data_IF_164152434462
#
_entry.id   IF_164152434462
#
_cell.length_a   1.000
_cell.length_b   1.000
_cell.length_c   1.000
_cell.angle_alpha   90.00
_cell.angle_beta   90.00
_cell.angle_gamma   90.00
#
_symmetry.space_group_name_H-M   'P 1'
#
loop_
_entity.id
_entity.type
_entity.pdbx_description
1 polymer ?
#
# COMPACT_ATOMS: atom_id res chain seq x y z
N UNK A 1 51.58 28.26 7.50
CA UNK A 1 52.47 26.97 8.08
C UNK A 1 51.68 25.84 7.70
N UNK A 2 52.18 25.22 6.68
CA UNK A 2 52.03 23.62 6.24
C UNK A 2 51.78 22.22 7.64
N UNK A 3 50.83 21.84 6.65
CA UNK A 3 50.73 20.18 6.95
C UNK A 3 50.02 19.28 6.09
N UNK A 4 49.88 19.40 4.74
CA UNK A 4 50.50 17.44 4.47
C UNK A 4 49.61 16.51 5.16
N UNK A 5 48.62 16.11 4.47
CA UNK A 5 48.53 15.05 3.50
C UNK A 5 48.57 13.29 4.28
N UNK A 6 48.21 12.46 4.31
CA UNK A 6 47.97 11.43 3.49
C UNK A 6 46.56 10.67 3.09
N UNK A 7 46.91 10.55 1.79
CA UNK A 7 45.71 9.82 1.10
C UNK A 7 46.63 7.97 0.87
N UNK A 8 45.95 7.19 1.21
CA UNK A 8 46.24 5.72 0.73
C UNK A 8 45.19 4.84 0.68
N UNK A 9 45.86 4.50 -0.92
CA UNK A 9 45.25 3.46 -1.55
C UNK A 9 46.05 2.04 -1.70
N UNK A 10 45.29 1.19 -1.45
CA UNK A 10 45.77 -0.21 -0.95
C UNK A 10 45.44 -0.75 -2.57
N UNK A 11 46.12 -1.58 -3.50
CA UNK A 11 46.43 -1.28 -4.44
C UNK A 11 46.89 -3.06 -3.97
N UNK A 12 46.14 -4.57 -4.07
CA UNK A 12 46.32 -5.80 -4.05
C UNK A 12 46.16 -6.98 -4.98
N UNK A 13 46.92 -7.18 -5.64
CA UNK A 13 47.15 -8.19 -6.73
C UNK A 13 45.88 -9.57 -7.06
N UNK A 14 45.51 -9.68 -7.97
CA UNK A 14 45.24 -11.18 -8.32
C UNK A 14 46.36 -11.91 -8.31
N UNK A 15 45.79 -13.28 -7.54
CA UNK A 15 46.11 -14.71 -8.14
C UNK A 15 45.44 -15.56 -8.51
N UNK A 16 45.26 -15.78 -9.58
CA UNK A 16 44.28 -16.62 -10.73
C UNK A 16 45.60 -17.84 -10.16
N UNK A 17 44.57 -18.72 -9.54
CA UNK A 17 45.55 -20.25 -9.89
C UNK A 17 44.46 -21.51 -11.01
N UNK A 18 44.86 -21.42 -12.19
CA UNK A 18 44.30 -22.64 -12.51
C UNK A 18 44.52 -23.90 -12.26
N UNK A 19 44.19 -24.47 -11.79
CA UNK A 19 44.10 -25.77 -11.57
C UNK A 19 43.59 -26.81 -12.61
N UNK A 20 44.27 -27.37 -13.89
CA UNK A 20 43.76 -28.13 -15.02
C UNK A 20 44.26 -29.35 -14.51
N UNK A 21 42.92 -30.30 -14.55
CA UNK A 21 43.60 -32.06 -15.00
C UNK A 21 43.69 -33.33 -13.89
N UNK A 22 42.30 -33.98 -13.55
CA UNK A 22 42.38 -35.78 -13.77
C UNK A 22 41.01 -35.66 -14.23
N UNK A 23 40.65 -36.14 -15.30
CA UNK A 23 39.40 -37.22 -15.65
C UNK A 23 40.92 -38.67 -15.53
N UNK A 24 40.17 -39.40 -14.93
CA UNK A 24 40.34 -40.77 -15.25
C UNK A 24 38.72 -42.06 -14.60
N UNK A 25 38.60 -42.28 -15.47
CA UNK A 25 37.51 -43.35 -15.27
C UNK A 25 37.44 -44.43 -14.71
N UNK A 26 36.63 -44.48 -13.93
CA UNK A 26 36.33 -45.73 -12.96
C UNK A 26 34.63 -45.75 -12.67
N UNK A 27 33.91 -46.53 -13.43
CA UNK A 27 32.56 -47.47 -13.50
C UNK A 27 32.61 -48.03 -12.30
N UNK A 28 32.00 -47.65 -11.25
CA UNK A 28 31.26 -49.19 -10.10
C UNK A 28 30.31 -48.79 -10.07
N UNK A 29 29.11 -49.28 -10.42
CA UNK A 29 27.54 -48.76 -10.25
C UNK A 29 27.11 -49.37 -8.84
N UNK A 30 27.16 -48.22 -7.70
CA UNK A 30 26.22 -48.70 -6.75
C UNK A 30 24.36 -47.56 -7.09
N UNK A 31 23.71 -48.21 -7.52
CA UNK A 31 22.16 -47.69 -7.25
C UNK A 31 22.14 -47.21 -5.78
N UNK A 32 22.27 -45.62 -5.63
CA UNK A 32 21.59 -45.59 -4.41
C UNK A 32 20.84 -43.92 -5.01
N UNK A 33 19.48 -43.91 -4.76
CA UNK A 33 18.45 -42.83 -4.80
C UNK A 33 18.42 -41.83 -5.40
N UNK A 34 18.60 -41.37 -6.41
CA UNK A 34 18.77 -39.94 -7.21
C UNK A 34 16.87 -39.72 -6.74
N UNK A 35 16.81 -38.89 -5.40
CA UNK A 35 15.85 -38.15 -5.12
C UNK A 35 16.19 -36.74 -4.45
N UNK A 36 17.43 -36.28 -5.23
CA UNK A 36 17.34 -35.11 -5.19
C UNK A 36 16.21 -34.48 -6.07
N UNK A 37 14.51 -33.80 -5.23
CA UNK A 37 13.60 -33.01 -5.47
C UNK A 37 14.13 -32.12 -6.04
N UNK A 38 14.49 -31.49 -7.18
CA UNK A 38 14.81 -30.29 -7.50
C UNK A 38 13.88 -29.51 -6.80
N UNK A 39 14.09 -28.86 -5.96
CA UNK A 39 13.36 -28.00 -5.18
C UNK A 39 12.77 -26.60 -6.53
N UNK A 40 11.52 -27.02 -7.00
CA UNK A 40 11.14 -26.38 -7.98
C UNK A 40 11.34 -24.89 -7.27
N UNK A 41 11.87 -24.40 -8.16
CA UNK A 41 12.04 -22.71 -7.83
C UNK A 41 10.46 -22.27 -7.87
N UNK A 42 10.50 -21.10 -6.69
CA UNK A 42 9.27 -21.22 -6.83
C UNK A 42 9.18 -19.59 -7.53
N UNK A 43 8.59 -19.60 -8.68
CA UNK A 43 8.51 -18.27 -9.52
C UNK A 43 7.65 -17.27 -8.99
N UNK A 44 8.33 -15.67 -9.25
CA UNK A 44 7.11 -15.16 -9.01
C UNK A 44 5.89 -14.74 -10.13
N UNK A 45 4.94 -15.29 -9.42
CA UNK A 45 3.69 -14.91 -10.71
C UNK A 45 2.58 -14.22 -10.12
N UNK A 46 1.59 -13.48 -11.23
CA UNK A 46 0.95 -12.21 -10.67
C UNK A 46 -0.29 -12.77 -10.07
N UNK A 47 -0.60 -14.15 -9.88
CA UNK A 47 -2.11 -14.57 -8.95
C UNK A 47 -2.13 -14.86 -7.58
N UNK A 48 -0.66 -14.81 -7.41
CA UNK A 48 -0.15 -15.09 -6.03
C UNK A 48 0.56 -14.37 -5.27
N UNK A 49 0.51 -12.89 -5.60
CA UNK A 49 1.51 -11.77 -4.94
C UNK A 49 0.28 -10.56 -3.88
N UNK A 50 0.59 -10.84 -2.82
CA UNK A 50 0.45 -9.94 -1.53
C UNK A 50 0.66 -8.99 -2.22
N UNK A 51 0.16 -7.28 -1.68
CA UNK A 51 0.33 -6.33 -1.91
C UNK A 51 1.76 -5.91 -1.48
N UNK A 52 2.31 -6.61 -0.44
CA UNK A 52 3.79 -6.14 -0.26
C UNK A 52 4.59 -6.80 -1.05
N UNK A 53 4.12 -8.17 -1.27
CA UNK A 53 5.17 -8.52 -2.51
C UNK A 53 5.56 -8.09 -3.85
N UNK A 54 4.05 -7.38 -4.13
CA UNK A 54 3.78 -6.63 -5.36
C UNK A 54 5.06 -5.29 -5.31
N UNK A 55 4.75 -4.60 -3.92
CA UNK A 55 5.63 -3.30 -3.76
C UNK A 55 6.79 -3.84 -3.80
N UNK A 56 7.59 -4.50 -2.91
CA UNK A 56 8.57 -5.33 -3.13
C UNK A 56 9.11 -5.26 -4.54
N UNK A 57 8.44 -6.22 -5.17
CA UNK A 57 9.21 -6.78 -6.80
C UNK A 57 9.17 -5.33 -7.59
N UNK A 58 8.52 -4.41 -7.69
CA UNK A 58 8.16 -3.24 -8.01
C UNK A 58 9.35 -1.96 -7.58
N UNK A 59 9.45 -2.08 -6.35
CA UNK A 59 10.82 -1.49 -5.78
C UNK A 59 12.08 -2.25 -6.07
N UNK A 60 12.52 -3.00 -5.82
CA UNK A 60 13.81 -3.42 -6.15
C UNK A 60 13.69 -3.81 -8.01
N UNK A 61 12.92 -4.31 -8.88
CA UNK A 61 12.73 -3.64 -10.33
C UNK A 61 13.59 -2.54 -10.35
N UNK A 62 12.58 -1.36 -10.01
CA UNK A 62 13.28 -0.18 -10.33
C UNK A 62 14.40 0.39 -9.92
N UNK A 63 15.02 -0.61 -8.63
CA UNK A 63 16.68 -0.17 -8.03
C UNK A 63 17.20 -0.51 -9.07
N UNK A 64 17.10 -2.01 -9.77
CA UNK A 64 18.28 -2.77 -10.46
C UNK A 64 18.40 -1.96 -11.99
N UNK A 65 17.00 -1.45 -12.04
CA UNK A 65 17.14 -0.49 -14.03
C UNK A 65 16.80 0.37 -13.91
N UNK A 66 16.63 1.09 -12.81
CA UNK A 66 16.79 3.12 -13.21
C UNK A 66 17.44 3.51 -11.86
N UNK A 67 18.42 2.57 -10.97
CA UNK A 67 19.35 3.09 -10.37
C UNK A 67 18.77 4.28 -9.36
N UNK A 68 20.47 5.30 -9.10
CA UNK A 68 20.26 6.17 -8.03
C UNK A 68 19.10 6.26 -6.73
N UNK A 69 18.15 7.07 -6.87
CA UNK A 69 17.34 7.11 -5.94
C UNK A 69 16.33 6.16 -5.51
N UNK A 70 16.29 5.09 -6.58
CA UNK A 70 15.36 3.75 -6.51
C UNK A 70 16.27 2.57 -5.82
N UNK A 71 17.86 2.72 -6.15
CA UNK A 71 18.85 2.16 -5.72
C UNK A 71 18.81 2.33 -4.39
N UNK A 72 19.00 3.81 -3.52
CA UNK A 72 18.94 4.15 -2.48
C UNK A 72 18.16 3.97 -1.23
N UNK A 73 16.34 3.96 -2.12
CA UNK A 73 15.31 3.67 -1.56
C UNK A 73 15.82 2.27 -0.97
N UNK A 74 15.87 1.42 -1.89
CA UNK A 74 15.76 -0.05 -1.50
C UNK A 74 16.88 -0.46 -0.46
N UNK A 75 18.00 -0.06 -1.01
CA UNK A 75 19.12 -0.06 0.15
C UNK A 75 19.05 0.59 1.84
N UNK A 76 18.09 1.07 1.44
CA UNK A 76 17.55 1.63 2.95
C UNK A 76 16.79 0.49 3.60
N UNK A 77 15.73 0.31 2.95
CA UNK A 77 14.43 -0.57 2.72
C UNK A 77 14.98 -2.08 3.42
N UNK A 78 15.87 -2.91 2.58
CA UNK A 78 16.67 -4.06 3.51
C UNK A 78 17.72 -3.84 4.49
N UNK A 79 17.16 -2.60 5.19
CA UNK A 79 18.45 -2.37 6.57
C UNK A 79 17.31 -2.08 7.76
N UNK A 80 16.33 -1.72 6.92
CA UNK A 80 15.16 -1.39 7.63
C UNK A 80 13.79 -2.26 7.51
N UNK A 81 12.65 -1.39 6.84
CA UNK A 81 11.83 -1.88 6.55
C UNK A 81 11.36 -0.94 5.20
N UNK A 82 10.46 -1.77 3.93
CA UNK A 82 10.25 -0.71 3.10
C UNK A 82 8.60 0.05 3.68
N UNK A 83 8.70 1.14 3.18
CA UNK A 83 7.41 2.21 3.68
C UNK A 83 6.85 2.79 2.24
N UNK A 84 5.60 2.03 2.24
CA UNK A 84 4.67 2.36 0.81
C UNK A 84 4.10 3.64 1.25
N UNK A 85 3.74 4.44 0.22
CA UNK A 85 2.98 5.29 1.56
C UNK A 85 2.00 5.41 0.50
N UNK A 86 0.48 5.13 0.33
CA UNK A 86 -0.37 5.66 -1.05
C UNK A 86 -1.17 6.43 -1.06
N UNK A 87 -0.97 7.40 -2.14
CA UNK A 87 -1.60 8.85 -2.20
C UNK A 87 -2.67 9.07 -2.95
N UNK A 88 -3.42 10.43 -3.35
CA UNK A 88 -4.44 10.08 -4.09
C UNK A 88 -3.51 11.30 -5.54
N UNK A 89 -3.81 11.07 -6.43
CA UNK A 89 -3.62 10.81 -7.86
C UNK A 89 -4.44 12.29 -7.74
N UNK A 90 -5.56 12.91 -7.36
CA UNK A 90 -6.04 14.75 -7.21
C UNK A 90 -5.45 15.44 -6.59
N UNK A 91 -4.77 15.44 -5.55
CA UNK A 91 -3.66 16.06 -4.70
C UNK A 91 -2.49 16.51 -5.88
N UNK A 92 -2.20 15.62 -6.57
CA UNK A 92 -1.18 15.35 -7.36
C UNK A 92 -0.96 15.38 -9.09
N UNK A 93 -2.19 16.12 -9.64
CA UNK A 93 -2.73 16.12 -10.62
C UNK A 93 -2.22 17.11 -11.19
N UNK A 94 -1.54 17.86 -10.95
CA UNK A 94 -0.30 19.23 -11.70
C UNK A 94 1.06 18.22 -12.25
N UNK A 95 1.10 17.16 -11.56
CA UNK A 95 2.42 16.24 -11.65
C UNK A 95 1.49 14.95 -12.69
N UNK A 96 0.97 14.45 -12.22
CA UNK A 96 0.23 13.07 -12.26
C UNK A 96 -0.61 13.33 -13.22
N UNK A 97 -1.01 13.19 -14.54
CA UNK A 97 -2.62 12.99 -15.12
C UNK A 97 -3.28 11.80 -14.97
N UNK A 98 -4.09 11.93 -14.41
CA UNK A 98 -5.39 10.98 -14.65
C UNK A 98 -6.12 10.54 -12.87
N UNK A 99 -7.13 9.67 -12.99
CA UNK A 99 -7.43 9.30 -11.67
C UNK A 99 -6.56 8.35 -11.17
N UNK A 100 -6.61 7.92 -10.15
CA UNK A 100 -5.80 7.00 -9.39
C UNK A 100 -4.94 7.07 -8.51
N UNK A 101 -4.36 5.90 -7.74
CA UNK A 101 -3.28 5.96 -6.45
C UNK A 101 -2.07 6.14 -6.85
N UNK A 102 -1.02 6.94 -6.44
CA UNK A 102 0.28 7.33 -6.24
C UNK A 102 1.20 6.79 -5.10
N UNK A 103 2.12 5.96 -5.43
CA UNK A 103 2.98 5.23 -4.23
C UNK A 103 3.84 5.60 -4.05
N UNK A 104 3.96 6.05 -2.93
CA UNK A 104 5.45 6.83 -2.79
C UNK A 104 6.43 5.49 -1.77
N UNK A 105 7.92 5.53 -2.05
CA UNK A 105 8.55 4.70 -1.41
C UNK A 105 9.64 5.31 -0.60
N UNK A 106 10.13 4.51 0.01
CA UNK A 106 11.16 4.97 1.49
C UNK A 106 11.47 3.99 1.87
N UNK A 107 12.86 4.27 2.33
CA UNK A 107 13.29 2.70 3.35
C UNK A 107 13.92 3.18 4.65
N UNK A 108 13.53 4.31 4.87
CA UNK A 108 13.69 5.10 5.99
C UNK A 108 12.57 5.77 6.59
N UNK A 109 11.40 5.57 6.56
CA UNK A 109 9.88 6.31 6.73
C UNK A 109 10.18 7.85 6.27
N UNK A 110 11.32 8.60 5.87
CA UNK A 110 11.21 9.83 5.71
C UNK A 110 10.89 9.79 4.16
N UNK A 111 10.05 11.13 3.44
CA UNK A 111 10.30 11.15 2.56
C UNK A 111 11.45 11.18 1.56
N UNK A 112 10.68 10.58 0.44
CA UNK A 112 11.77 10.28 -0.69
C UNK A 112 10.63 10.32 -2.05
N UNK A 113 11.78 11.30 -3.25
CA UNK A 113 11.03 11.57 -4.44
C UNK A 113 11.09 10.31 -5.63
N UNK A 114 10.82 9.02 -4.46
CA UNK A 114 10.28 7.89 -5.78
C UNK A 114 9.17 7.29 -5.68
N UNK A 115 8.10 7.26 -6.84
CA UNK A 115 7.22 7.31 -6.91
C UNK A 115 6.84 6.49 -8.34
N UNK A 116 5.88 5.52 -7.38
CA UNK A 116 5.06 4.64 -9.00
C UNK A 116 3.68 4.71 -8.83
N UNK A 117 2.61 4.55 -10.23
CA UNK A 117 1.43 4.68 -10.43
C UNK A 117 1.27 2.72 -10.63
N UNK A 118 0.47 2.28 -10.06
CA UNK A 118 -0.07 1.13 -10.43
C UNK A 118 -1.58 1.28 -11.35
N UNK A 119 -1.80 0.94 -12.68
CA UNK A 119 -3.42 0.46 -13.42
C UNK A 119 -3.57 -0.13 -14.10
N UNK A 120 -4.19 -1.12 -13.85
CA UNK A 120 -4.31 -2.66 -14.16
C UNK A 120 -2.99 -3.29 -13.80
N UNK A 121 -2.20 -3.57 -15.08
CA UNK A 121 -1.53 -4.25 -14.97
C UNK A 121 -0.07 -3.30 -15.71
N UNK A 122 -0.52 -2.24 -16.10
CA UNK A 122 1.15 -1.01 -15.88
C UNK A 122 1.08 -0.49 -15.04
N UNK A 123 2.41 -0.24 -14.59
CA UNK A 123 3.40 0.40 -13.54
C UNK A 123 4.27 1.18 -14.43
N UNK A 124 4.17 2.43 -13.83
CA UNK A 124 4.48 3.87 -14.26
C UNK A 124 5.63 4.63 -13.26
N UNK A 125 6.73 4.63 -13.31
CA UNK A 125 7.73 5.26 -12.61
C UNK A 125 8.33 6.17 -12.68
N UNK A 126 8.52 7.16 -11.78
CA UNK A 126 8.77 8.02 -11.69
C UNK A 126 10.12 8.60 -10.28
N UNK A 127 10.86 9.66 -10.94
CA UNK A 127 12.05 10.17 -10.23
C UNK A 127 11.15 11.90 -9.70
N UNK A 128 11.32 12.39 -8.81
CA UNK A 128 10.06 13.82 -8.46
C UNK A 128 9.29 13.81 -9.39
N UNK A 129 9.02 14.56 -10.06
CA UNK A 129 8.10 15.00 -11.21
C UNK A 129 8.02 14.30 -12.40
N UNK A 130 8.92 13.35 -12.70
CA UNK A 130 9.64 13.20 -14.31
C UNK A 130 9.15 11.78 -14.02
N UNK A 131 8.73 11.42 -15.31
CA UNK A 131 8.39 10.17 -15.45
C UNK A 131 9.09 9.40 -16.12
N UNK A 132 9.27 8.13 -15.57
CA UNK A 132 11.08 7.60 -16.19
C UNK A 132 10.55 6.51 -17.43
N UNK A 133 9.44 5.79 -17.01
CA UNK A 133 9.31 4.60 -17.93
C UNK A 133 7.84 3.89 -17.63
N UNK A 134 6.91 3.39 -17.82
CA UNK A 134 6.09 2.32 -18.11
C UNK A 134 6.19 1.14 -18.65
N UNK A 135 6.40 0.02 -17.80
CA UNK A 135 6.30 -1.03 -18.03
C UNK A 135 5.03 -2.03 -17.28
N UNK A 136 4.80 -3.15 -17.51
CA UNK A 136 3.75 -4.18 -17.30
C UNK A 136 4.50 -4.60 -16.37
N UNK A 137 3.31 -4.92 -14.98
CA UNK A 137 3.90 -6.29 -14.02
C UNK A 137 4.07 -7.67 -14.27
N UNK A 138 3.50 -8.19 -15.13
CA UNK A 138 4.29 -9.12 -15.50
C UNK A 138 5.66 -8.78 -16.42
N UNK A 139 6.09 -8.15 -16.74
CA UNK A 139 7.32 -8.05 -17.55
C UNK A 139 8.16 -7.77 -16.22
N UNK A 140 7.80 -7.24 -15.03
CA UNK A 140 8.91 -6.93 -13.99
C UNK A 140 8.83 -8.20 -13.60
N UNK A 141 8.23 -9.10 -12.95
CA UNK A 141 7.90 -10.62 -12.32
C UNK A 141 8.82 -11.36 -13.29
N UNK A 142 8.70 -11.41 -14.56
CA UNK A 142 9.41 -12.05 -15.38
C UNK A 142 10.89 -11.84 -15.31
N UNK A 143 11.83 -10.35 -15.52
CA UNK A 143 12.45 -10.07 -15.15
C UNK A 143 13.13 -10.56 -14.21
N UNK A 144 12.48 -10.17 -12.73
CA UNK A 144 13.09 -10.64 -11.09
C UNK A 144 13.24 -12.08 -11.13
N UNK A 145 12.30 -12.74 -12.01
CA UNK A 145 12.19 -14.80 -12.16
C UNK A 145 13.90 -15.02 -12.87
N UNK A 146 13.97 -14.02 -14.33
CA UNK A 146 15.21 -14.60 -14.84
C UNK A 146 16.45 -14.12 -14.15
N UNK A 147 16.72 -13.33 -13.54
CA UNK A 147 17.39 -12.80 -12.87
C UNK A 147 17.54 -13.53 -11.19
N UNK A 148 16.67 -14.41 -11.02
CA UNK A 148 16.81 -15.42 -9.54
C UNK A 148 16.49 -14.13 -8.82
N UNK A 149 15.94 -13.45 -8.13
CA UNK A 149 15.44 -12.49 -7.38
C UNK A 149 13.95 -12.98 -6.27
N UNK A 150 13.54 -13.63 -6.35
CA UNK A 150 12.23 -14.22 -5.79
C UNK A 150 12.30 -14.61 -4.38
N UNK A 151 13.28 -15.29 -3.45
CA UNK A 151 13.45 -15.11 -2.50
C UNK A 151 14.07 -13.77 -1.66
N UNK A 152 14.78 -12.78 -2.70
CA UNK A 152 14.91 -11.31 -2.13
C UNK A 152 13.79 -10.45 -2.00
N UNK A 153 12.93 -10.83 -3.22
CA UNK A 153 11.61 -10.05 -2.71
C UNK A 153 10.57 -10.45 -2.01
N UNK A 154 10.94 -11.91 -1.51
CA UNK A 154 9.81 -12.33 -0.26
C UNK A 154 10.78 -11.75 0.98
N UNK A 155 11.61 -11.43 1.09
CA UNK A 155 12.44 -11.04 2.26
C UNK A 155 12.54 -9.80 2.47
N UNK A 156 12.05 -8.72 1.03
CA UNK A 156 11.69 -7.36 1.44
C UNK A 156 10.43 -7.41 1.77
N UNK A 157 9.49 -8.23 1.30
CA UNK A 157 7.89 -8.29 1.69
C UNK A 157 7.62 -8.63 2.91
N UNK A 158 8.10 -9.83 3.77
CA UNK A 158 7.69 -9.85 4.97
C UNK A 158 8.36 -8.01 5.84
N UNK A 159 9.38 -7.53 5.35
CA UNK A 159 9.52 -6.24 6.04
C UNK A 159 8.61 -5.01 5.18
N UNK A 160 7.67 -4.96 4.65
CA UNK A 160 6.71 -3.90 3.76
C UNK A 160 5.47 -3.64 4.35
N UNK A 161 5.44 -2.68 4.99
CA UNK A 161 4.50 -1.93 5.29
C UNK A 161 3.74 -1.01 4.11
N UNK A 162 2.63 -1.44 3.69
CA UNK A 162 1.81 -0.70 2.71
C UNK A 162 0.62 0.03 3.34
N UNK A 163 0.46 1.50 2.61
CA UNK A 163 0.35 2.25 3.70
C UNK A 163 1.03 2.79 4.97
N UNK A 164 2.27 3.22 4.93
CA UNK A 164 3.04 3.37 5.80
C UNK A 164 3.07 4.98 6.11
N UNK A 165 2.94 5.48 6.90
CA UNK A 165 3.24 7.03 7.34
C UNK A 165 4.67 7.79 6.71
N UNK A 166 5.00 7.87 5.61
CA UNK A 166 5.59 9.06 4.96
C UNK A 166 5.85 10.02 5.36
N UNK A 167 6.19 10.74 6.01
CA UNK A 167 6.00 12.42 6.31
C UNK A 167 6.68 13.11 5.58
N UNK A 168 6.19 14.18 4.62
CA UNK A 168 6.40 15.01 4.14
C UNK A 168 5.72 16.62 4.01
N UNK A 169 6.62 17.35 4.27
CA UNK A 169 6.13 18.53 4.46
C UNK A 169 6.32 19.70 2.41
N UNK A 170 6.72 18.72 1.77
CA UNK A 170 7.15 19.21 -0.24
C UNK A 170 6.23 19.25 -1.09
N UNK A 171 4.91 18.13 -1.15
CA UNK A 171 4.64 17.72 -2.30
C UNK A 171 3.07 16.90 -1.93
N UNK A 172 2.62 17.17 -0.41
CA UNK A 172 1.86 17.00 0.14
C UNK A 172 0.85 17.79 0.98
N UNK A 173 -0.56 17.99 1.11
CA UNK A 173 -1.53 18.15 2.38
C UNK A 173 -0.22 17.91 4.07
N UNK A 174 0.14 18.72 4.38
CA UNK A 174 0.60 18.60 5.63
C UNK A 174 -0.20 17.74 6.38
N UNK A 175 0.11 16.97 6.85
CA UNK A 175 -0.10 15.76 8.39
C UNK A 175 -0.70 14.86 7.60
N UNK A 176 -1.19 14.54 5.83
CA UNK A 176 -1.35 13.60 5.20
C UNK A 176 -0.17 12.41 5.20
N UNK A 177 -0.89 11.22 6.45
CA UNK A 177 -0.14 9.76 6.32
C UNK A 177 -0.66 8.60 5.09
N UNK A 178 -0.93 9.04 4.31
CA UNK A 178 -2.06 8.26 3.19
C UNK A 178 -3.13 7.93 3.47
N UNK A 179 -3.49 7.11 2.32
CA UNK A 179 -5.06 6.50 2.44
C UNK A 179 -5.81 5.82 3.83
N UNK A 180 -6.50 5.82 4.66
CA UNK A 180 -7.00 5.01 5.55
C UNK A 180 -7.80 3.57 4.92
N UNK A 181 -7.48 2.45 5.27
CA UNK A 181 -8.09 0.92 4.84
C UNK A 181 -9.30 0.69 5.85
N UNK A 182 -10.63 1.09 5.23
CA UNK A 182 -11.75 1.01 5.44
C UNK A 182 -11.99 -0.58 5.83
N UNK A 183 -12.34 -1.20 7.45
CA UNK A 183 -12.72 -2.79 7.19
C UNK A 183 -13.38 -3.90 6.05
N UNK A 184 -13.02 -4.24 6.14
CA UNK A 184 -13.11 -5.38 4.56
C UNK A 184 -15.11 -5.42 4.95
N UNK A 185 -15.58 -5.68 6.35
CA UNK A 185 -16.70 -6.11 6.47
C UNK A 185 -17.81 -4.89 6.19
N UNK A 186 -17.75 -3.51 6.13
CA UNK A 186 -17.93 -2.33 5.57
C UNK A 186 -18.13 -2.43 3.91
N UNK A 187 -16.97 -2.75 3.53
CA UNK A 187 -16.99 -2.72 2.17
C UNK A 187 -18.49 -3.05 0.87
N UNK A 188 -18.53 -2.68 0.00
CA UNK A 188 -19.38 -2.92 -1.07
C UNK A 188 -20.44 -2.10 -1.11
N UNK A 189 -21.59 -2.26 -2.23
CA UNK A 189 -22.72 -1.37 -2.51
C UNK A 189 -24.01 -1.92 -1.53
N UNK A 190 -24.27 -0.96 -0.88
CA UNK A 190 -25.36 -1.25 0.13
C UNK A 190 -26.80 -0.16 -0.23
N UNK A 191 -27.82 -0.20 0.02
CA UNK A 191 -29.47 0.73 -0.72
C UNK A 191 -29.76 0.65 0.97
N UNK A 192 -30.31 1.72 0.81
CA UNK A 192 -31.42 2.14 1.66
C UNK A 192 -32.74 2.26 0.87
N UNK A 193 -33.87 1.87 2.11
CA UNK A 193 -35.04 1.68 1.43
C UNK A 193 -35.76 2.25 0.48
N UNK A 194 -35.03 3.86 -0.12
CA UNK A 194 -35.72 4.71 -1.11
C UNK A 194 -34.13 4.30 -1.82
N UNK A 195 -34.11 3.54 -2.06
CA UNK A 195 -33.08 3.01 -3.02
C UNK A 195 -32.03 4.19 -3.46
N UNK A 196 -31.07 4.77 -2.15
CA UNK A 196 -29.82 5.15 -2.16
C UNK A 196 -28.93 4.15 -1.60
N UNK A 197 -27.96 4.29 -2.50
CA UNK A 197 -26.48 3.58 -2.75
C UNK A 197 -25.64 4.24 -1.63
N UNK A 198 -25.05 3.26 -1.05
CA UNK A 198 -23.71 3.79 -0.09
C UNK A 198 -23.16 2.54 -0.85
N UNK A 199 -21.56 3.39 -1.38
CA UNK A 199 -20.90 2.79 -1.78
C UNK A 199 -19.52 3.11 -1.37
N UNK A 200 -19.21 1.90 -0.58
CA UNK A 200 -18.05 1.59 0.21
C UNK A 200 -16.65 0.58 -0.41
N UNK A 201 -15.40 1.47 -0.44
CA UNK A 201 -14.56 1.08 -1.22
C UNK A 201 -13.13 0.43 -0.24
N UNK A 202 -12.01 0.16 -0.30
CA UNK A 202 -11.03 -0.05 0.66
C UNK A 202 -10.82 1.33 0.99
N UNK A 203 -10.91 2.78 0.30
CA UNK A 203 -10.30 3.60 0.61
C UNK A 203 -11.58 4.82 0.46
N UNK A 204 -12.63 4.72 0.02
CA UNK A 204 -13.71 5.90 0.13
C UNK A 204 -15.04 5.13 0.21
N UNK A 205 -15.96 6.27 0.64
CA UNK A 205 -17.11 6.21 1.34
C UNK A 205 -17.62 7.13 0.36
N UNK A 206 -18.65 6.74 -0.52
CA UNK A 206 -19.84 7.74 -1.44
C UNK A 206 -18.93 8.14 -2.60
N UNK A 207 -17.41 8.00 -2.59
CA UNK A 207 -16.70 8.82 -2.95
C UNK A 207 -15.66 9.70 -2.40
N UNK A 208 -15.88 10.15 -1.15
CA UNK A 208 -15.10 10.60 -0.34
C UNK A 208 -14.06 9.54 0.09
N UNK A 209 -12.94 10.18 -0.31
CA UNK A 209 -11.21 9.75 0.29
C UNK A 209 -11.17 9.87 1.34
N UNK A 210 -10.76 8.76 2.03
CA UNK A 210 -10.40 8.34 3.68
C UNK A 210 -9.25 8.57 3.87
N UNK A 211 -8.58 9.25 4.20
CA UNK A 211 -7.12 9.92 4.78
C UNK A 211 -6.96 9.64 6.15
N UNK A 212 -5.40 8.84 6.43
CA UNK A 212 -5.07 8.94 7.65
C UNK A 212 -4.29 10.29 7.92
N UNK A 213 -4.63 11.11 9.05
CA UNK A 213 -3.83 12.62 9.52
C UNK A 213 -3.38 12.66 10.99
N UNK A 214 -1.91 12.54 10.48
CA UNK A 214 -1.00 12.77 11.49
C UNK A 214 -1.06 14.01 12.11
N UNK A 215 -1.51 13.33 13.83
CA UNK A 215 -1.45 14.90 15.01
C UNK A 215 -1.48 16.31 14.66
N UNK A 216 -0.32 16.27 13.16
CA UNK A 216 0.24 18.00 13.55
C UNK A 216 -0.77 18.23 12.62
N UNK A 217 -1.56 19.30 12.58
CA UNK A 217 -2.54 20.38 12.24
C UNK A 217 -2.44 20.31 10.50
N UNK A 218 -4.21 19.84 9.52
CA UNK A 218 -3.89 20.73 8.40
C UNK A 218 -4.24 21.75 8.19
N UNK A 219 -2.83 22.24 7.94
CA UNK A 219 -2.85 24.38 7.26
C UNK A 219 -4.00 24.56 6.42
N UNK A 220 -4.37 25.84 6.61
CA UNK A 220 -5.62 26.68 5.99
C UNK A 220 -5.06 26.79 4.15
N UNK A 221 -3.75 26.64 4.17
CA UNK A 221 -3.70 26.43 2.59
C UNK A 221 -4.18 24.94 2.01
N UNK A 222 -4.28 24.30 2.54
CA UNK A 222 -4.80 22.41 2.15
C UNK A 222 -6.43 22.45 2.26
N UNK A 223 -6.65 23.18 2.76
CA UNK A 223 -8.40 23.30 2.97
C UNK A 223 -9.27 23.26 1.35
N UNK A 224 -8.39 23.95 0.43
CA UNK A 224 -8.92 23.48 -1.13
C UNK A 224 -8.70 22.38 -1.61
N UNK A 225 -7.43 21.45 -1.14
CA UNK A 225 -7.10 20.87 -1.83
C UNK A 225 -7.52 19.65 -1.42
N UNK A 226 -7.66 19.65 0.44
CA UNK A 226 -8.90 18.35 0.88
C UNK A 226 -10.21 18.43 0.74
N UNK A 227 -11.20 19.51 0.44
CA UNK A 227 -12.21 19.69 0.19
C UNK A 227 -13.21 18.32 0.41
N UNK A 228 -12.64 17.61 0.02
CA UNK A 228 -13.47 15.90 -0.37
C UNK A 228 -12.48 14.89 0.21
N UNK A 229 -12.22 14.75 1.75
CA UNK A 229 -11.57 14.13 2.38
C UNK A 229 -11.88 13.94 3.66
N UNK A 230 -11.75 13.18 4.03
CA UNK A 230 -12.36 12.54 5.36
C UNK A 230 -11.10 11.89 6.03
N UNK A 231 -10.74 12.04 7.34
CA UNK A 231 -9.79 11.39 8.13
C UNK A 231 -11.05 10.04 8.78
N UNK A 232 -10.67 8.96 9.31
CA UNK A 232 -11.12 8.13 9.71
C UNK A 232 -10.42 7.71 10.98
N UNK A 233 -10.73 6.40 12.04
CA UNK A 233 -10.59 6.26 13.15
C UNK A 233 -11.29 4.98 13.55
N UNK A 234 -11.32 3.63 14.45
CA UNK A 234 -11.99 2.77 15.07
C UNK A 234 -12.52 2.81 16.67
N UNK A 235 -13.58 3.20 16.87
CA UNK A 235 -14.36 3.42 18.31
C UNK A 235 -15.16 2.39 18.68
N UNK A 236 -14.76 1.47 19.81
CA UNK A 236 -15.77 1.09 20.08
C UNK A 236 -16.77 1.64 21.22
N UNK A 237 -17.91 1.65 20.92
CA UNK A 237 -19.25 2.94 21.98
C UNK A 237 -20.19 1.86 22.29
N UNK A 238 -20.40 1.46 23.54
CA UNK A 238 -21.32 0.55 24.10
C UNK A 238 -21.49 -0.61 23.29
N UNK A 239 -20.43 -1.41 23.11
CA UNK A 239 -19.98 -2.79 22.80
C UNK A 239 -20.13 -2.66 21.03
N UNK A 240 -19.90 -1.86 20.04
CA UNK A 240 -20.33 -1.64 18.80
C UNK A 240 -19.01 -1.51 18.20
N UNK A 241 -17.98 -2.02 17.29
CA UNK A 241 -17.11 -1.34 16.70
C UNK A 241 -17.74 -0.18 15.83
N UNK A 242 -17.27 0.73 15.47
CA UNK A 242 -17.85 1.88 15.09
C UNK A 242 -16.43 2.48 13.97
N UNK A 243 -16.81 2.80 12.84
CA UNK A 243 -15.74 3.54 11.79
C UNK A 243 -16.20 4.79 11.84
N UNK A 244 -15.42 5.58 12.73
CA UNK A 244 -15.89 7.07 12.69
C UNK A 244 -15.13 8.16 11.64
N UNK A 245 -16.01 8.40 11.00
CA UNK A 245 -15.73 9.28 9.87
C UNK A 245 -15.68 10.94 9.59
N UNK A 246 -14.79 11.68 9.97
CA UNK A 246 -14.69 13.24 9.53
C UNK A 246 -14.14 13.57 8.66
N UNK A 247 -14.94 14.88 7.72
CA UNK A 247 -14.42 15.75 6.86
C UNK A 247 -13.56 16.78 7.20
N UNK A 248 -12.28 16.91 6.96
CA UNK A 248 -11.18 17.82 7.37
C UNK A 248 -11.80 19.08 7.75
N UNK A 249 -12.79 19.22 6.54
CA UNK A 249 -13.17 20.93 6.90
C UNK A 249 -13.90 21.40 7.79
N UNK A 250 -14.66 20.00 8.39
CA UNK A 250 -15.55 20.06 9.76
C UNK A 250 -15.44 20.04 11.05
N UNK A 251 -15.61 21.11 11.53
CA UNK A 251 -15.18 21.20 12.90
C UNK A 251 -15.94 20.39 13.86
N UNK A 252 -15.63 19.03 13.94
CA UNK A 252 -15.99 18.30 15.02
C UNK A 252 -17.44 17.22 14.79
N UNK A 253 -18.03 17.46 13.41
CA UNK A 253 -18.99 16.69 12.62
C UNK A 253 -18.63 15.16 11.85
N UNK A 254 -19.06 14.46 11.95
CA UNK A 254 -18.79 12.69 11.42
C UNK A 254 -20.04 12.14 11.15
N UNK A 255 -19.58 10.55 10.59
CA UNK A 255 -20.85 9.96 10.85
C UNK A 255 -19.95 8.81 11.54
N UNK A 256 -20.80 7.63 11.95
CA UNK A 256 -20.16 6.56 12.58
C UNK A 256 -20.82 5.38 11.86
N UNK A 257 -19.92 4.29 11.38
CA UNK A 257 -20.32 3.73 10.22
C UNK A 257 -20.38 2.12 11.14
N UNK A 258 -21.08 0.94 10.95
CA UNK A 258 -21.02 -0.01 11.80
C UNK A 258 -22.04 -1.30 10.96
N UNK A 259 -21.06 -2.40 11.31
CA UNK A 259 -22.08 -3.21 10.89
C UNK A 259 -22.68 -3.82 11.47
N UNK A 260 -24.03 -4.20 11.60
CA UNK A 260 -25.10 -5.13 12.70
C UNK A 260 -25.78 -5.71 11.68
N UNK A 261 -26.35 -6.82 12.53
CA UNK A 261 -27.55 -7.98 11.85
C UNK A 261 -28.16 -7.46 12.46
N UNK A 262 -29.47 -7.77 11.61
CA UNK A 262 -31.01 -7.33 11.83
C UNK A 262 -31.58 -9.58 11.04
N UNK A 263 -31.56 -10.44 12.33
CA UNK A 263 -31.63 -12.05 11.74
C UNK A 263 -30.29 -12.10 10.64
N UNK A 264 -31.13 -12.81 9.95
CA UNK A 264 -29.89 -13.08 9.04
C UNK A 264 -29.25 -12.27 7.85
N UNK A 265 -29.69 -10.89 7.97
CA UNK A 265 -29.34 -9.76 7.44
C UNK A 265 -28.35 -9.11 8.01
N UNK A 266 -27.58 -8.51 7.17
CA UNK A 266 -26.36 -7.65 7.42
C UNK A 266 -26.82 -6.22 7.12
N UNK A 267 -26.62 -5.02 7.96
CA UNK A 267 -26.96 -4.06 7.12
C UNK A 267 -25.29 -2.79 7.62
N UNK A 268 -25.07 -2.08 7.43
CA UNK A 268 -24.02 -0.48 7.05
C UNK A 268 -25.28 0.01 7.96
N UNK A 269 -25.04 0.24 9.49
CA UNK A 269 -25.74 1.22 10.29
C UNK A 269 -24.74 2.86 10.08
N UNK A 270 -25.33 3.63 9.70
CA UNK A 270 -24.78 5.19 10.53
C UNK A 270 -25.60 6.10 11.31
N UNK A 271 -24.78 6.19 12.33
CA UNK A 271 -25.03 7.05 13.45
C UNK A 271 -24.19 8.58 13.59
N UNK A 272 -24.41 9.82 14.05
CA UNK A 272 -24.39 10.68 14.28
C UNK A 272 -22.84 11.08 15.41
N UNK A 273 -21.84 11.13 15.00
CA UNK A 273 -20.67 11.16 16.06
C UNK A 273 -21.26 12.40 17.10
N UNK A 274 -22.19 13.43 17.13
CA UNK A 274 -21.80 14.15 18.33
C UNK A 274 -23.10 13.63 19.25
N UNK A 275 -24.38 12.63 18.66
CA UNK A 275 -25.44 12.68 19.30
C UNK A 275 -25.79 11.05 19.25
N UNK A 276 -25.09 10.28 18.92
CA UNK A 276 -25.28 8.52 19.41
C UNK A 276 -26.51 8.59 18.24
N UNK A 277 -26.97 9.04 17.67
CA UNK A 277 -28.43 8.96 16.64
C UNK A 277 -28.33 8.10 16.13
N UNK A 278 -29.28 7.39 15.89
CA UNK A 278 -29.39 6.37 14.30
C UNK A 278 -29.41 7.49 13.36
N UNK A 279 -28.89 7.27 12.09
CA UNK A 279 -29.32 7.99 10.84
C UNK A 279 -30.15 7.28 9.99
N UNK A 280 -29.35 6.13 9.56
CA UNK A 280 -29.76 5.50 8.49
C UNK A 280 -28.72 4.00 8.67
N UNK A 281 -29.70 2.91 7.96
CA UNK A 281 -29.30 1.67 7.61
C UNK A 281 -29.38 1.50 5.93
N UNK A 282 -28.09 0.57 5.69
CA UNK A 282 -28.17 0.38 4.28
C UNK A 282 -27.82 -1.14 4.52
N UNK A 283 -28.37 -2.06 3.63
CA UNK A 283 -28.71 -3.29 3.28
C UNK A 283 -27.88 -3.63 1.96
N UNK A 284 -27.89 -4.98 1.71
CA UNK A 284 -27.14 -5.37 0.23
C UNK A 284 -27.92 -5.43 -0.57
N UNK A 285 -29.39 -5.39 -0.32
CA UNK A 285 -30.64 -4.87 -2.06
C UNK A 285 -31.52 -3.85 -1.49
N UNK A 286 -32.25 -3.34 -2.42
CA UNK A 286 -33.00 -2.30 -1.77
C UNK A 286 -34.65 -2.95 -1.54
N UNK A 287 -34.86 -3.94 -1.76
CA UNK A 287 -35.71 -5.44 -1.36
C UNK A 287 -35.62 -5.53 0.35
N UNK A 288 -34.32 -6.08 0.36
CA UNK A 288 -33.83 -6.49 1.78
C UNK A 288 -33.90 -5.05 2.72
N UNK A 289 -34.14 -3.78 2.82
CA UNK A 289 -33.73 -2.19 2.64
C UNK A 289 -35.39 -2.13 2.97
N UNK A 290 -36.62 -2.57 2.41
CA UNK A 290 -37.81 -2.47 2.60
C UNK A 290 -38.60 -3.58 3.25
N UNK A 291 -38.06 -4.88 3.54
CA UNK A 291 -38.79 -5.83 4.33
C UNK A 291 -38.22 -5.35 5.39
N UNK A 292 -37.05 -4.75 6.34
CA UNK A 292 -36.22 -4.46 7.34
C UNK A 292 -36.52 -2.93 7.88
N UNK A 293 -37.66 -2.39 7.55
CA UNK A 293 -38.11 -0.89 8.02
C UNK A 293 -38.13 -0.91 9.20
N UNK A 294 -38.60 -1.54 10.14
CA UNK A 294 -38.79 -1.69 11.44
C UNK A 294 -36.94 -2.53 12.16
N UNK A 295 -36.51 -2.60 11.41
CA UNK A 295 -35.50 -3.45 12.28
C UNK A 295 -34.92 -2.39 13.38
N UNK A 296 -34.97 -2.69 14.78
CA UNK A 296 -33.77 -2.41 15.45
C UNK A 296 -32.30 -2.58 15.44
N UNK A 297 -32.19 -1.66 15.93
CA UNK A 297 -30.20 -1.74 15.97
C UNK A 297 -29.69 -0.85 17.40
N UNK A 298 -28.46 -1.47 18.12
CA UNK A 298 -28.18 -0.97 19.48
C UNK A 298 -28.07 0.53 19.04
N UNK A 299 -28.25 1.32 20.63
CA UNK A 299 -27.97 2.50 20.87
C UNK A 299 -26.45 2.39 20.99
N UNK A 300 -26.10 4.05 20.26
CA UNK A 300 -25.02 4.51 20.58
C UNK A 300 -24.34 5.81 22.12
N UNK A 301 -26.00 5.69 22.63
CA UNK A 301 -26.68 6.80 23.45
C UNK A 301 -26.42 5.62 24.68
#
# INVERSE_FOLDING_TARGET
MSKKILTLIFLIATVLNLSACSQNSAQHNKNVDNNTQRQVSKKLTANNLTKTSQASAITMYAAMNYKGKWQDAYKQATKKHLSISIKSGTGFSRIFKGQGYIYQISGNGKEQNTFYTLKKNKVSFFNHKKKIATVSLSSILAYLNDYQKFEEVKKLAANTVVGARITSDKYGVKGDAGLAFIPKKLRGTWHNRRGKKLVITAHTIDGEEIHRISASSVTTASFQQTKHWARARIENINGVNCYHVQSLGAQNFGLLYTLQKNGRNLAVVTYSVDTGDFLNSYWKSTAIAKNNVNAEFKSLK
#
